data_IF_695798255642
#
_entry.id   IF_695798255642
#
_cell.length_a   1.000
_cell.length_b   1.000
_cell.length_c   1.000
_cell.angle_alpha   90.00
_cell.angle_beta   90.00
_cell.angle_gamma   90.00
#
_symmetry.space_group_name_H-M   'P 1'
#
loop_
_entity.id
_entity.type
_entity.pdbx_description
1 polymer ?
#
# COMPACT_ATOMS: atom_id res chain seq x y z
N UNK A 1 -9.45 -5.19 -0.52
CA UNK A 1 -8.95 -4.04 0.07
C UNK A 1 -10.91 -3.74 0.56
N UNK A 2 -11.35 -3.47 0.35
CA UNK A 2 -13.12 -3.15 0.78
C UNK A 2 -13.36 -4.23 1.65
N UNK A 3 -13.03 -5.18 1.78
CA UNK A 3 -13.59 -6.21 2.62
C UNK A 3 -12.43 -6.69 4.34
N UNK A 4 -11.60 -5.28 4.02
CA UNK A 4 -10.95 -5.35 5.00
C UNK A 4 -11.69 -4.37 5.99
N UNK A 5 -12.01 -3.41 5.34
CA UNK A 5 -12.38 -2.00 6.02
C UNK A 5 -14.21 -2.44 6.51
N UNK A 6 -14.96 -3.23 5.78
CA UNK A 6 -15.96 -3.92 5.66
C UNK A 6 -16.26 -4.62 7.24
N UNK A 7 -14.55 -5.33 7.15
CA UNK A 7 -14.89 -6.16 8.47
C UNK A 7 -14.35 -5.65 10.23
N UNK A 8 -14.03 -4.55 9.69
CA UNK A 8 -13.36 -3.71 11.44
C UNK A 8 -13.79 -2.30 11.30
N UNK A 9 -14.29 -1.83 10.62
CA UNK A 9 -14.75 -0.51 10.38
C UNK A 9 -16.16 -0.71 11.00
N UNK A 10 -16.52 0.39 11.88
CA UNK A 10 -18.22 0.93 12.06
C UNK A 10 -18.13 2.27 12.50
N UNK A 11 -19.57 2.70 12.58
CA UNK A 11 -19.52 4.16 12.39
C UNK A 11 -19.48 4.37 13.79
N UNK A 12 -18.39 5.83 13.37
CA UNK A 12 -17.50 6.46 14.48
C UNK A 12 -15.88 5.86 14.67
N UNK A 13 -15.56 5.13 14.02
CA UNK A 13 -14.51 4.91 14.00
C UNK A 13 -13.77 5.70 12.98
N UNK A 14 -12.27 5.49 13.04
CA UNK A 14 -11.44 6.54 12.18
C UNK A 14 -10.26 5.75 12.06
N UNK A 15 -9.85 5.68 10.85
CA UNK A 15 -9.07 5.50 9.64
C UNK A 15 -7.87 6.50 9.66
N UNK A 16 -6.76 6.46 9.61
CA UNK A 16 -5.96 7.46 9.15
C UNK A 16 -5.20 7.05 7.73
N UNK A 17 -4.73 8.00 7.03
CA UNK A 17 -5.09 7.74 5.58
C UNK A 17 -3.53 8.75 5.16
N UNK A 18 -2.51 8.18 4.45
CA UNK A 18 -1.50 8.67 4.08
C UNK A 18 -1.58 9.90 2.73
N UNK A 19 -1.56 11.00 2.64
CA UNK A 19 -1.90 12.17 1.34
C UNK A 19 -0.79 12.33 0.87
N UNK A 20 -0.41 12.11 -0.36
CA UNK A 20 -1.69 11.72 -1.54
C UNK A 20 -2.18 10.08 -1.25
N UNK A 21 -3.11 10.45 -1.71
CA UNK A 21 -3.70 8.97 -1.21
C UNK A 21 -4.46 7.87 -2.73
N UNK A 22 -4.58 6.72 -2.58
CA UNK A 22 -5.49 6.02 -3.41
C UNK A 22 -6.58 6.32 -3.19
N UNK A 23 -7.40 6.78 -4.69
CA UNK A 23 -8.62 7.65 -4.53
C UNK A 23 -9.77 6.68 -3.65
N UNK A 24 -9.66 5.22 -4.29
CA UNK A 24 -10.59 3.83 -3.53
C UNK A 24 -10.31 4.14 -1.79
N UNK A 25 -9.24 4.48 -1.56
CA UNK A 25 -9.29 4.48 0.12
C UNK A 25 -10.67 5.52 0.68
N UNK A 26 -11.11 6.67 0.17
CA UNK A 26 -12.13 7.27 0.52
C UNK A 26 -13.55 6.03 1.18
N UNK A 27 -14.19 5.57 -0.33
CA UNK A 27 -15.38 5.16 -0.32
C UNK A 27 -14.95 4.38 0.26
N UNK A 28 -13.97 3.34 0.58
CA UNK A 28 -14.10 1.62 1.39
C UNK A 28 -14.53 2.26 2.42
N UNK A 29 -13.67 3.43 2.76
CA UNK A 29 -13.69 3.45 4.50
C UNK A 29 -15.08 4.17 4.82
N UNK A 30 -15.70 4.64 3.89
CA UNK A 30 -17.01 5.97 4.26
C UNK A 30 -18.17 4.88 4.38
N UNK A 31 -18.11 3.91 3.33
CA UNK A 31 -19.06 2.80 3.08
C UNK A 31 -19.92 2.25 4.85
N UNK A 32 -18.87 1.51 5.30
CA UNK A 32 -19.13 0.99 6.53
C UNK A 32 -18.90 2.12 7.75
N UNK A 33 -19.29 3.34 7.26
CA UNK A 33 -19.63 4.40 8.41
C UNK A 33 -18.18 4.97 9.03
N UNK A 34 -17.04 4.63 8.58
CA UNK A 34 -15.80 5.34 9.28
C UNK A 34 -15.52 6.47 8.50
N UNK A 35 -14.68 7.49 9.38
CA UNK A 35 -13.85 8.86 9.60
C UNK A 35 -12.95 9.01 8.96
N UNK A 36 -12.40 9.34 8.07
CA UNK A 36 -10.85 9.50 7.41
C UNK A 36 -10.37 10.71 8.31
N UNK A 37 -8.65 10.34 8.70
CA UNK A 37 -8.10 11.19 8.83
C UNK A 37 -6.97 11.31 8.44
N UNK A 38 -6.60 12.82 8.00
CA UNK A 38 -5.48 12.78 6.71
C UNK A 38 -4.04 13.23 7.68
N UNK A 39 -3.13 12.34 7.05
CA UNK A 39 -1.97 12.80 7.35
C UNK A 39 -0.29 13.16 6.07
N UNK A 40 -0.03 14.04 6.35
CA UNK A 40 0.28 14.41 4.69
C UNK A 40 2.17 13.57 5.06
N UNK A 41 1.96 13.40 3.21
CA UNK A 41 3.69 13.25 3.24
C UNK A 41 3.75 14.32 2.82
N UNK A 42 4.95 14.89 3.71
CA UNK A 42 5.32 16.38 3.00
C UNK A 42 6.41 16.44 1.91
N UNK A 43 6.00 16.87 0.68
CA UNK A 43 7.11 17.24 -0.05
C UNK A 43 8.69 17.47 0.31
N UNK A 44 9.64 17.46 -0.24
CA UNK A 44 10.68 18.50 -0.41
C UNK A 44 10.59 19.45 -0.46
N UNK A 45 11.24 20.55 -0.06
CA UNK A 45 10.75 22.37 0.29
C UNK A 45 10.80 22.70 -1.54
N UNK A 46 12.30 21.97 -2.03
CA UNK A 46 11.93 22.94 -3.25
C UNK A 46 11.65 21.71 -4.83
N UNK A 47 11.19 20.97 -3.98
CA UNK A 47 10.28 19.20 -5.42
C UNK A 47 9.44 20.73 -5.68
N UNK A 48 9.13 21.69 -6.45
CA UNK A 48 8.56 22.61 -6.77
C UNK A 48 9.44 23.29 -7.70
N UNK A 49 10.93 23.31 -7.78
CA UNK A 49 11.81 24.36 -8.63
C UNK A 49 13.24 23.33 -8.80
N UNK A 50 13.21 22.02 -8.10
CA UNK A 50 14.17 21.04 -8.79
C UNK A 50 13.27 19.55 -8.40
N UNK A 51 14.38 18.48 -9.62
CA UNK A 51 13.47 17.22 -9.50
C UNK A 51 14.17 16.47 -8.26
N UNK A 52 13.42 16.38 -7.98
CA UNK A 52 13.99 15.23 -6.49
C UNK A 52 13.47 13.98 -6.39
N UNK A 53 14.08 12.93 -5.39
CA UNK A 53 13.78 11.48 -5.82
C UNK A 53 12.24 11.55 -4.52
N UNK A 54 11.54 10.44 -4.69
CA UNK A 54 10.36 10.17 -4.06
C UNK A 54 10.53 9.81 -2.41
N UNK A 55 12.05 9.43 -1.92
CA UNK A 55 12.85 9.13 -1.01
C UNK A 55 12.66 10.52 -0.04
N UNK A 56 12.71 11.27 -0.78
CA UNK A 56 13.00 12.94 -0.25
C UNK A 56 11.58 13.16 0.43
N UNK A 57 10.21 12.72 -0.06
CA UNK A 57 9.27 12.60 0.66
C UNK A 57 9.15 12.39 2.15
N UNK A 58 8.49 13.09 3.12
CA UNK A 58 8.44 11.93 4.70
C UNK A 58 7.80 12.74 4.84
N UNK A 59 7.33 11.47 5.83
CA UNK A 59 5.78 11.85 6.84
C UNK A 59 6.11 12.83 8.00
N UNK A 60 5.03 13.34 8.29
CA UNK A 60 4.94 13.91 9.67
C UNK A 60 4.19 13.46 10.61
N UNK A 61 5.42 13.08 11.19
CA UNK A 61 4.98 12.08 12.61
C UNK A 61 4.70 12.43 13.42
N UNK A 62 4.78 14.02 13.73
CA UNK A 62 4.11 14.38 15.07
C UNK A 62 2.64 14.84 14.79
N UNK A 63 2.21 15.58 13.18
CA UNK A 63 0.94 14.98 13.00
C UNK A 63 0.26 13.92 13.21
N UNK A 64 1.02 12.67 12.68
CA UNK A 64 0.84 11.12 12.53
C UNK A 64 0.23 11.14 14.82
N UNK A 65 1.08 11.06 15.14
CA UNK A 65 1.20 10.74 16.70
C UNK A 65 -0.58 12.04 17.04
N UNK A 66 -0.59 13.23 16.80
CA UNK A 66 -1.17 13.96 17.29
C UNK A 66 -2.85 13.48 16.81
N UNK A 67 -2.74 13.19 15.56
CA UNK A 67 -4.17 12.81 15.36
C UNK A 67 -4.59 11.22 15.87
N UNK A 68 -3.84 10.16 16.23
CA UNK A 68 -4.29 9.00 16.91
C UNK A 68 -4.81 9.64 18.08
N UNK A 69 -6.17 9.19 18.16
CA UNK A 69 -7.02 8.99 19.41
C UNK A 69 -7.38 7.94 19.18
N UNK A 70 -8.34 7.40 20.97
CA UNK A 70 -9.24 6.08 21.01
C UNK A 70 -10.59 5.78 20.13
N UNK A 71 -10.81 6.47 19.30
CA UNK A 71 -11.51 6.13 18.16
C UNK A 71 -10.65 5.75 16.73
N UNK A 72 -9.48 5.63 16.73
CA UNK A 72 -8.59 5.48 15.00
C UNK A 72 -8.54 3.58 15.60
N UNK A 73 -9.05 3.19 14.93
CA UNK A 73 -9.32 2.18 14.58
C UNK A 73 -8.29 0.99 13.76
N UNK A 74 -7.40 2.03 12.29
CA UNK A 74 -6.80 1.71 11.42
C UNK A 74 -5.91 2.43 10.81
N UNK A 75 -4.51 2.19 10.47
CA UNK A 75 -3.56 2.95 9.80
C UNK A 75 -3.62 2.32 8.01
N UNK A 76 -4.11 2.77 7.02
CA UNK A 76 -3.65 2.53 6.01
C UNK A 76 -2.17 3.13 4.89
N UNK A 77 -1.41 1.83 4.97
CA UNK A 77 -0.32 2.26 4.40
C UNK A 77 0.08 1.43 3.16
N UNK A 78 0.62 2.64 1.85
CA UNK A 78 0.61 1.65 0.78
C UNK A 78 2.45 2.34 0.44
N UNK A 79 3.02 1.39 0.30
CA UNK A 79 4.49 1.11 -0.59
C UNK A 79 4.82 0.23 -1.32
N UNK A 80 5.14 0.02 -1.94
CA UNK A 80 5.53 1.79 -3.04
C UNK A 80 4.18 2.15 -3.36
N UNK A 81 4.29 3.64 -2.87
CA UNK A 81 3.28 4.69 -2.81
C UNK A 81 2.63 4.90 -4.27
N UNK A 82 1.66 4.93 -4.28
CA UNK A 82 0.78 5.35 -5.34
C UNK A 82 -0.05 6.69 -4.92
N UNK A 83 0.72 8.01 -5.80
CA UNK A 83 1.02 8.10 -6.69
C UNK A 83 2.45 8.95 -6.96
N UNK A 84 2.80 9.10 -5.40
CA UNK A 84 4.72 9.20 -5.57
C UNK A 84 5.82 8.53 -5.74
N UNK A 85 5.39 7.16 -5.55
CA UNK A 85 6.99 6.72 -5.97
C UNK A 85 7.34 6.30 -5.09
N UNK A 86 7.16 6.81 -3.83
CA UNK A 86 7.88 6.50 -2.81
C UNK A 86 7.57 4.58 -1.56
N UNK A 87 9.17 4.45 -1.56
CA UNK A 87 9.03 3.18 -1.11
C UNK A 87 9.19 3.66 0.08
N UNK A 88 8.54 3.19 1.56
CA UNK A 88 8.79 3.80 2.90
C UNK A 88 10.00 2.87 3.79
N UNK A 89 10.83 3.29 4.47
CA UNK A 89 12.02 3.03 5.00
C UNK A 89 11.81 2.18 5.86
N UNK A 90 12.58 1.29 6.64
CA UNK A 90 12.23 0.36 7.54
C UNK A 90 12.12 1.08 8.57
N UNK A 91 13.07 2.22 9.05
CA UNK A 91 13.15 3.31 10.16
C UNK A 91 11.81 3.69 10.02
N UNK A 92 11.07 4.61 8.62
CA UNK A 92 9.58 4.91 8.89
C UNK A 92 8.43 3.83 9.13
N UNK A 93 8.94 2.88 8.73
CA UNK A 93 7.37 1.53 9.20
C UNK A 93 7.73 0.90 10.63
N UNK A 94 9.11 1.23 11.45
CA UNK A 94 8.83 0.97 12.51
C UNK A 94 8.24 1.71 13.70
N UNK A 95 8.65 3.29 13.59
CA UNK A 95 7.91 4.50 13.69
C UNK A 95 6.34 3.95 13.83
N UNK A 96 5.92 4.06 12.59
CA UNK A 96 4.81 3.74 12.35
C UNK A 96 4.07 2.24 13.22
N UNK A 97 4.69 1.30 12.98
CA UNK A 97 4.47 -0.34 13.98
C UNK A 97 4.55 0.43 15.59
N UNK A 98 5.65 0.56 15.72
CA UNK A 98 5.79 1.81 16.83
C UNK A 98 4.17 2.14 17.71
N UNK A 99 3.60 3.20 17.00
CA UNK A 99 1.93 4.06 17.25
C UNK A 99 1.04 2.82 17.29
N UNK A 100 1.04 2.15 16.48
CA UNK A 100 0.17 0.55 16.35
C UNK A 100 0.21 0.16 17.02
N UNK A 101 1.53 -0.49 17.88
CA UNK A 101 1.73 -1.29 18.61
C UNK A 101 0.87 -0.54 19.87
N UNK A 102 1.20 0.69 20.54
CA UNK A 102 1.52 1.19 21.32
C UNK A 102 -0.47 1.54 21.83
N UNK A 103 -0.97 2.06 20.89
CA UNK A 103 -2.59 2.37 20.78
C UNK A 103 -3.47 1.18 20.15
N UNK A 104 -2.79 -0.47 19.59
CA UNK A 104 -3.92 -1.30 19.34
C UNK A 104 -4.67 -1.01 17.86
N UNK A 105 -3.62 -0.57 17.23
CA UNK A 105 -4.32 -0.16 15.88
C UNK A 105 -4.26 -1.41 15.11
N UNK A 106 -4.91 -1.94 14.05
CA UNK A 106 -5.03 -2.38 12.67
C UNK A 106 -4.10 -1.74 11.77
N UNK A 107 -3.01 -2.13 11.13
CA UNK A 107 -2.74 -1.70 10.00
C UNK A 107 -2.64 -2.44 8.75
N UNK A 108 -3.10 -1.75 7.95
CA UNK A 108 -3.50 -2.38 6.31
C UNK A 108 -2.60 -1.64 5.43
N UNK A 109 -1.71 -2.57 5.16
CA UNK A 109 -0.48 -2.71 4.09
C UNK A 109 -0.81 -2.75 2.82
N UNK A 110 -0.74 -1.63 2.23
CA UNK A 110 -1.30 -1.85 0.70
C UNK A 110 0.13 -1.89 -0.04
N UNK A 111 0.05 -3.04 -0.33
CA UNK A 111 1.43 -3.59 -1.01
C UNK A 111 0.95 -4.18 -2.53
N UNK A 112 0.43 -3.41 -3.37
CA UNK A 112 -0.05 -4.17 -4.64
C UNK A 112 1.31 -4.09 -5.59
N UNK A 113 2.30 -2.91 -5.56
CA UNK A 113 3.49 -2.46 -5.87
C UNK A 113 4.82 -3.69 -5.47
N UNK A 114 4.58 -4.50 -4.71
CA UNK A 114 5.53 -5.27 -4.10
C UNK A 114 6.70 -6.14 -4.41
N UNK A 115 6.32 -6.06 -6.13
CA UNK A 115 7.28 -6.79 -7.40
C UNK A 115 7.69 -5.67 -8.37
N UNK A 116 7.47 -4.14 -7.96
CA UNK A 116 8.15 -3.07 -9.01
C UNK A 116 8.62 -2.05 -8.15
N UNK A 117 10.09 -2.30 -7.32
CA UNK A 117 10.57 -1.17 -6.54
C UNK A 117 12.17 -1.34 -6.77
N UNK A 118 12.50 -0.21 -6.80
CA UNK A 118 14.27 -0.04 -7.40
C UNK A 118 15.34 0.21 -6.27
N UNK A 119 14.32 0.47 -4.69
CA UNK A 119 15.30 0.40 -3.49
C UNK A 119 15.05 -0.59 -2.84
N UNK A 120 15.30 -0.93 -1.37
CA UNK A 120 15.20 -1.77 -0.63
C UNK A 120 13.99 -2.19 -0.21
N UNK A 121 12.73 -2.89 -0.26
CA UNK A 121 11.65 -2.92 0.47
C UNK A 121 11.52 -3.69 1.57
N UNK A 122 10.09 -3.18 2.16
CA UNK A 122 10.70 -3.42 3.47
C UNK A 122 9.10 -3.64 4.05
N UNK A 123 8.30 -5.37 4.24
CA UNK A 123 6.88 -4.91 4.66
C UNK A 123 6.92 -5.37 5.89
N UNK A 124 6.09 -4.28 6.28
CA UNK A 124 5.77 -3.72 8.18
C UNK A 124 5.59 -4.95 8.59
N UNK A 125 4.92 -6.22 8.51
CA UNK A 125 4.54 -7.71 9.03
C UNK A 125 5.38 -7.97 9.19
N UNK A 126 6.35 -7.98 8.48
CA UNK A 126 7.51 -8.74 8.98
C UNK A 126 8.70 -8.40 10.31
N UNK A 127 8.56 -6.92 10.60
CA UNK A 127 9.32 -6.09 11.51
C UNK A 127 9.22 -6.58 12.86
N UNK A 128 8.20 -7.51 13.73
CA UNK A 128 7.69 -7.98 14.72
C UNK A 128 6.92 -9.18 14.74
N UNK A 129 6.80 -9.84 15.83
CA UNK A 129 5.48 -10.70 15.84
C UNK A 129 4.43 -9.68 16.28
N UNK A 130 4.55 -8.89 16.92
CA UNK A 130 3.56 -7.57 17.44
C UNK A 130 2.47 -6.75 15.99
N UNK A 131 3.51 -7.02 15.44
CA UNK A 131 3.05 -6.00 14.02
C UNK A 131 2.49 -7.00 13.01
N UNK A 132 3.01 -8.02 13.11
CA UNK A 132 2.68 -9.18 12.02
C UNK A 132 0.73 -9.85 12.87
N UNK A 133 0.66 -9.54 13.94
CA UNK A 133 -0.33 -9.92 14.99
C UNK A 133 -1.61 -8.84 14.74
N UNK A 134 -1.19 -7.36 14.11
CA UNK A 134 -1.95 -6.47 13.94
C UNK A 134 -2.15 -5.88 11.86
N UNK A 135 -1.51 -6.79 11.16
CA UNK A 135 -1.09 -6.20 10.10
C UNK A 135 -1.91 -7.01 8.90
N UNK A 136 -2.85 -6.77 8.19
CA UNK A 136 -3.35 -7.37 6.57
C UNK A 136 -2.73 -6.93 5.40
N UNK A 137 -2.00 -7.73 4.93
CA UNK A 137 -0.92 -7.05 3.76
C UNK A 137 -1.96 -7.11 2.30
N UNK A 138 -2.24 -6.12 1.95
CA UNK A 138 -2.86 -6.36 0.56
C UNK A 138 -1.92 -6.74 -0.83
N UNK A 139 -2.29 -7.10 -1.24
CA UNK A 139 -1.95 -7.68 -2.90
C UNK A 139 -2.53 -7.56 -4.23
N UNK A 140 -1.59 -7.64 -5.08
CA UNK A 140 -2.86 -8.13 -6.44
C UNK A 140 -1.80 -8.36 -7.60
N UNK A 141 -2.88 -9.56 -8.32
CA UNK A 141 -2.18 -10.25 -9.37
C UNK A 141 -2.13 -9.15 -10.38
N UNK A 142 -3.28 -8.56 -10.58
CA UNK A 142 -2.91 -7.30 -11.52
C UNK A 142 -2.34 -6.78 -11.73
N UNK A 143 -1.84 -6.10 -10.81
CA UNK A 143 -0.61 -5.74 -10.76
C UNK A 143 1.08 -6.43 -11.03
N UNK A 144 1.17 -7.08 -10.56
CA UNK A 144 2.06 -8.05 -10.49
C UNK A 144 2.67 -8.46 -11.92
N UNK A 145 1.41 -8.66 -12.50
CA UNK A 145 1.11 -9.52 -13.90
C UNK A 145 1.14 -8.37 -14.95
N UNK A 146 1.03 -7.56 -14.79
CA UNK A 146 0.36 -6.13 -15.48
C UNK A 146 -1.15 -7.07 -16.13
N UNK A 147 -1.77 -7.42 -15.47
CA UNK A 147 -2.78 -8.02 -15.69
C UNK A 147 -4.25 -7.93 -15.23
N UNK A 148 -4.44 -6.02 -14.62
CA UNK A 148 -5.57 -5.37 -14.27
C UNK A 148 -6.78 -6.00 -14.07
N UNK A 149 -7.06 -6.40 -15.91
CA UNK A 149 -8.42 -6.86 -16.26
C UNK A 149 -8.67 -8.19 -15.38
N UNK A 150 -8.05 -8.86 -14.59
CA UNK A 150 -7.80 -10.20 -14.07
C UNK A 150 -8.71 -10.63 -12.83
N UNK A 151 -8.83 -9.18 -12.28
CA UNK A 151 -9.78 -8.87 -11.21
C UNK A 151 -8.84 -9.85 -9.81
N UNK A 152 -7.87 -9.99 -9.56
CA UNK A 152 -7.41 -10.96 -8.93
C UNK A 152 -6.83 -10.06 -7.78
N UNK A 153 -6.83 -10.49 -6.24
CA UNK A 153 -5.74 -9.86 -5.38
C UNK A 153 -6.20 -10.72 -4.31
N UNK A 154 -5.23 -10.37 -3.20
CA UNK A 154 -5.46 -11.46 -1.89
C UNK A 154 -5.48 -10.55 -0.74
N UNK A 155 -5.32 -10.90 0.28
CA UNK A 155 -5.24 -10.51 2.05
C UNK A 155 -4.48 -11.07 2.67
N UNK A 156 -2.94 -11.01 3.29
CA UNK A 156 -2.44 -11.94 4.05
C UNK A 156 -2.38 -11.49 5.46
N UNK A 157 -1.95 -11.95 6.47
CA UNK A 157 -2.40 -11.58 8.21
C UNK A 157 -2.80 -12.42 8.74
N UNK A 158 -2.78 -12.35 10.04
CA UNK A 158 -3.08 -13.53 11.25
C UNK A 158 -4.14 -13.96 10.97
N UNK A 159 -4.78 -15.51 11.49
CA UNK A 159 -5.76 -16.17 11.17
C UNK A 159 -6.75 -15.21 12.21
N UNK A 160 -6.50 -14.53 13.13
CA UNK A 160 -7.64 -13.99 14.19
C UNK A 160 -8.29 -13.00 13.29
N UNK A 161 -7.91 -11.90 12.63
CA UNK A 161 -8.32 -11.21 11.39
C UNK A 161 -8.29 -11.36 10.40
N UNK A 162 -7.75 -12.65 9.17
CA UNK A 162 -8.19 -12.86 8.22
C UNK A 162 -9.46 -13.46 8.22
N UNK A 163 -10.09 -14.07 9.15
CA UNK A 163 -11.40 -14.78 9.15
C UNK A 163 -12.55 -13.93 9.25
N UNK A 164 -12.53 -12.45 9.53
CA UNK A 164 -13.45 -11.54 9.21
C UNK A 164 -13.47 -11.02 8.27
N UNK A 165 -12.31 -10.89 7.43
CA UNK A 165 -11.84 -9.93 6.21
C UNK A 165 -12.69 -11.23 5.43
N UNK A 166 -12.63 -12.91 5.30
CA UNK A 166 -12.99 -13.68 4.65
C UNK A 166 -14.53 -13.53 4.59
N UNK A 167 -14.85 -13.13 5.97
CA UNK A 167 -16.47 -13.22 5.92
C UNK A 167 -17.19 -11.99 5.26
N UNK A 168 -16.37 -11.15 5.08
CA UNK A 168 -16.79 -9.77 4.36
C UNK A 168 -16.87 -10.37 2.82
N UNK A 169 -15.63 -10.50 3.02
CA UNK A 169 -15.63 -11.13 1.24
C UNK A 169 -16.57 -12.00 0.65
N UNK A 170 -16.96 -13.43 1.17
CA UNK A 170 -18.29 -14.17 1.20
C UNK A 170 -19.80 -13.41 1.02
N UNK A 171 -19.59 -11.93 1.73
CA UNK A 171 -21.22 -11.33 1.74
C UNK A 171 -20.68 -10.39 0.68
N UNK A 172 -19.78 -9.44 -0.22
CA UNK A 172 -19.51 -8.90 -0.97
C UNK A 172 -19.78 -9.62 -2.54
N UNK A 173 -19.05 -10.68 -2.71
CA UNK A 173 -18.92 -11.16 -3.69
C UNK A 173 -18.58 -12.61 -4.04
N UNK A 174 -18.67 -13.06 -2.22
CA UNK A 174 -19.13 -14.80 -2.45
C UNK A 174 -17.74 -15.81 -2.90
N UNK A 175 -17.11 -15.58 -3.90
CA UNK A 175 -15.91 -16.31 -4.81
C UNK A 175 -15.72 -14.92 -5.63
N UNK A 176 -14.41 -15.68 -5.54
CA UNK A 176 -13.60 -15.26 -6.91
C UNK A 176 -13.44 -15.52 -8.05
N UNK A 177 -12.44 -15.08 -9.25
CA UNK A 177 -13.22 -15.38 -10.50
C UNK A 177 -11.78 -16.70 -11.11
N UNK A 178 -12.88 -17.87 -10.46
CA UNK A 178 -11.63 -19.30 -10.35
C UNK A 178 -10.50 -19.48 -11.35
N UNK A 179 -11.18 -19.00 -13.11
CA UNK A 179 -10.01 -19.76 -13.99
C UNK A 179 -8.55 -18.47 -14.10
N UNK A 180 -9.20 -17.26 -13.78
CA UNK A 180 -7.98 -16.20 -12.95
C UNK A 180 -7.32 -16.59 -12.02
N UNK A 181 -7.84 -17.37 -10.99
CA UNK A 181 -7.33 -17.70 -9.75
C UNK A 181 -5.97 -18.58 -10.00
N UNK A 182 -6.71 -19.67 -10.93
CA UNK A 182 -5.61 -20.76 -11.64
C UNK A 182 -4.50 -20.20 -12.00
N UNK A 183 -4.94 -19.70 -13.06
CA UNK A 183 -3.42 -18.68 -14.29
C UNK A 183 -2.93 -17.47 -13.08
N UNK A 184 -3.60 -17.09 -11.79
CA UNK A 184 -2.80 -16.65 -10.85
C UNK A 184 -1.27 -17.55 -9.87
N UNK A 185 -2.19 -18.10 -9.55
CA UNK A 185 -1.48 -19.62 -8.66
C UNK A 185 -0.33 -19.39 -9.66
N UNK A 186 -0.24 -20.08 -11.06
CA UNK A 186 0.67 -20.93 -11.41
C UNK A 186 2.00 -19.91 -12.20
N UNK A 187 1.21 -18.55 -12.38
CA UNK A 187 1.88 -17.58 -12.97
C UNK A 187 2.93 -16.80 -11.73
N UNK A 188 2.14 -17.06 -10.31
CA UNK A 188 3.61 -16.84 -8.85
C UNK A 188 4.68 -17.97 -8.85
N UNK A 189 3.98 -19.41 -9.18
CA UNK A 189 4.93 -20.28 -9.19
C UNK A 189 6.50 -20.28 -10.29
N UNK A 190 6.01 -19.95 -11.73
CA UNK A 190 6.74 -19.59 -12.61
C UNK A 190 7.47 -18.28 -12.25
N UNK A 191 7.42 -17.29 -12.15
CA UNK A 191 7.87 -15.98 -11.98
C UNK A 191 9.02 -16.16 -11.73
N UNK A 192 9.63 -16.75 -10.82
CA UNK A 192 10.78 -16.61 -10.21
C UNK A 192 11.75 -17.37 -11.04
N UNK A 193 11.17 -18.77 -10.75
CA UNK A 193 11.88 -19.48 -12.13
C UNK A 193 12.32 -18.96 -14.02
N UNK A 194 11.45 -18.09 -14.13
CA UNK A 194 11.54 -17.46 -15.61
C UNK A 194 12.20 -16.24 -15.60
N UNK A 195 12.60 -15.70 -14.58
CA UNK A 195 13.17 -14.55 -14.05
C UNK A 195 12.54 -13.13 -14.66
N UNK A 196 11.08 -12.99 -14.41
CA UNK A 196 10.25 -12.16 -14.59
C UNK A 196 10.51 -11.08 -13.72
N UNK A 197 10.20 -11.24 -12.57
CA UNK A 197 10.18 -9.83 -11.81
C UNK A 197 11.10 -8.79 -12.15
N UNK A 198 12.57 -9.88 -12.38
CA UNK A 198 13.96 -8.86 -12.64
C UNK A 198 13.96 -8.17 -14.00
N UNK A 199 13.10 -8.96 -14.99
CA UNK A 199 12.77 -8.36 -16.75
C UNK A 199 12.06 -7.01 -16.25
N UNK A 200 10.60 -7.42 -15.64
CA UNK A 200 9.46 -6.86 -15.74
C UNK A 200 10.36 -5.19 -14.97
N UNK A 201 11.05 -5.83 -13.83
CA UNK A 201 11.66 -4.24 -13.32
C UNK A 201 12.55 -3.43 -14.30
N UNK A 202 13.51 -4.04 -14.98
CA UNK A 202 14.31 -3.60 -15.80
C UNK A 202 13.45 -2.66 -17.11
N UNK A 203 12.56 -3.04 -17.59
CA UNK A 203 11.79 -2.80 -18.53
C UNK A 203 10.60 -1.90 -17.99
N UNK A 204 10.52 -1.76 -16.82
CA UNK A 204 9.68 -0.63 -16.23
C UNK A 204 10.34 0.85 -16.15
N UNK A 205 12.04 0.63 -15.41
CA UNK A 205 13.04 1.04 -15.36
C UNK A 205 13.39 1.78 -16.96
N UNK A 206 13.46 1.10 -17.75
CA UNK A 206 13.46 1.88 -19.07
C UNK A 206 12.79 2.51 -19.71
N UNK A 207 11.25 2.53 -19.50
CA UNK A 207 10.35 3.23 -19.83
C UNK A 207 10.23 4.81 -18.77
N UNK A 208 10.63 4.33 -17.50
CA UNK A 208 10.78 5.73 -16.59
C UNK A 208 11.65 6.42 -17.00
N UNK A 209 13.11 6.22 -17.47
CA UNK A 209 14.33 6.58 -17.98
C UNK A 209 13.80 7.21 -19.06
N UNK A 210 13.10 6.74 -19.85
CA UNK A 210 12.80 7.76 -21.65
C UNK A 210 11.71 8.29 -21.51
N UNK A 211 10.76 8.51 -20.03
CA UNK A 211 10.14 9.46 -19.91
C UNK A 211 10.45 10.88 -19.16
N UNK A 212 11.52 10.24 -17.97
CA UNK A 212 12.26 11.55 -17.76
C UNK A 212 12.92 12.15 -18.48
N UNK A 213 13.41 11.91 -19.43
CA UNK A 213 13.94 12.09 -20.26
C UNK A 213 13.21 13.44 -21.22
N UNK A 214 12.54 13.30 -21.67
CA UNK A 214 11.48 14.18 -21.80
C UNK A 214 10.95 15.02 -21.06
N UNK A 215 11.07 14.88 -19.66
CA UNK A 215 10.79 15.76 -18.45
C UNK A 215 11.60 16.72 -18.17
N UNK A 216 13.18 16.23 -17.84
CA UNK A 216 14.47 17.00 -18.34
C UNK A 216 14.08 17.91 -19.63
N UNK A 217 14.43 17.56 -20.55
CA UNK A 217 13.88 18.34 -21.65
C UNK A 217 13.10 19.79 -21.49
N UNK A 218 12.41 19.65 -20.94
CA UNK A 218 11.11 20.55 -20.53
C UNK A 218 11.30 21.45 -19.32
N UNK A 219 12.21 21.07 -18.73
CA UNK A 219 12.54 21.55 -17.30
C UNK A 219 11.32 21.93 -16.43
N UNK A 220 11.02 20.16 -16.39
CA UNK A 220 9.53 19.82 -15.60
C UNK A 220 10.26 19.07 -14.01
N UNK A 221 9.88 19.42 -13.29
CA UNK A 221 10.99 19.00 -12.13
C UNK A 221 10.11 18.04 -11.41
N UNK A 222 10.07 16.57 -12.25
CA UNK A 222 9.63 15.68 -11.72
C UNK A 222 10.11 14.41 -12.17
N UNK A 223 10.73 13.58 -11.38
CA UNK A 223 11.05 11.86 -11.83
C UNK A 223 10.37 11.08 -10.61
N UNK A 224 9.55 10.25 -11.63
CA UNK A 224 9.16 9.07 -11.02
C UNK A 224 9.88 8.32 -10.42
N UNK A 225 10.57 8.09 -9.68
CA UNK A 225 11.45 6.96 -8.63
C UNK A 225 11.09 5.48 -8.84
#
# INVERSE_FOLDING_TARGET
MLSAFMAFIEQGDEVIIFEPFFDQYISNIEMPGGTIRYVPLLPPKDGAVRTSSASQWTIDFEQLEKTINSKTKMIVLNSPHNPVGKVMTKEELERIGALAVKHNIIILSDEVYDRLYYVPFTRIATLSPELYERTITVGSAGKAFYATGWRVGYLIGPPHLIKYVAAAHTRICYSSVSPLQEASAVAFEKADAEGFWEESRNEMQGKIRRFCEILDELDIPVRPT
#
